data_IF_753666471652
#
_entry.id   IF_753666471652
#
_cell.length_a   1.000
_cell.length_b   1.000
_cell.length_c   1.000
_cell.angle_alpha   90.00
_cell.angle_beta   90.00
_cell.angle_gamma   90.00
#
_symmetry.space_group_name_H-M   'P 1'
#
loop_
_entity.id
_entity.type
_entity.pdbx_description
1 polymer ?
#
# COMPACT_ATOMS: atom_id res chain seq x y z
N UNK A 1 -9.37 14.05 -10.22
CA UNK A 1 -8.01 13.21 -9.96
C UNK A 1 -8.09 12.30 -8.56
N UNK A 2 -7.98 11.09 -9.33
CA UNK A 2 -8.47 9.87 -8.39
C UNK A 2 -6.80 9.45 -7.54
N UNK A 3 -7.54 9.63 -6.28
CA UNK A 3 -6.23 9.78 -4.93
C UNK A 3 -6.92 8.82 -4.43
N UNK A 4 -6.18 7.80 -3.91
CA UNK A 4 -6.86 6.88 -3.09
C UNK A 4 -6.82 7.57 -1.85
N UNK A 5 -8.51 7.49 -1.36
CA UNK A 5 -8.50 7.99 0.20
C UNK A 5 -7.61 8.04 1.36
N UNK A 6 -6.91 8.98 2.03
CA UNK A 6 -5.69 8.69 3.21
C UNK A 6 -6.62 7.90 4.08
N UNK A 7 -7.93 8.57 4.32
CA UNK A 7 -8.78 8.13 5.73
C UNK A 7 -8.99 6.60 5.38
N UNK A 8 -8.95 5.73 4.23
CA UNK A 8 -9.05 4.37 4.12
C UNK A 8 -7.80 3.85 4.70
N UNK A 9 -6.85 4.35 4.12
CA UNK A 9 -5.50 3.62 4.27
C UNK A 9 -5.01 3.85 5.38
N UNK A 10 -5.43 5.03 6.37
CA UNK A 10 -5.02 5.27 7.33
C UNK A 10 -5.48 4.11 8.89
N UNK A 11 -6.62 3.93 8.33
CA UNK A 11 -7.40 2.66 9.03
C UNK A 11 -6.70 1.22 9.20
N UNK A 12 -6.68 0.79 7.69
CA UNK A 12 -6.28 -0.19 7.56
C UNK A 12 -4.72 -0.61 7.84
N UNK A 13 -3.85 0.37 7.64
CA UNK A 13 -2.53 0.77 8.69
C UNK A 13 -2.33 0.52 10.09
N UNK A 14 -3.41 1.06 10.36
CA UNK A 14 -3.32 1.00 12.11
C UNK A 14 -4.21 -0.51 12.42
N UNK A 15 -4.94 -0.74 11.54
CA UNK A 15 -5.20 -2.25 11.77
C UNK A 15 -3.92 -3.09 12.03
N UNK A 16 -3.33 -3.12 10.78
CA UNK A 16 -1.91 -4.07 10.78
C UNK A 16 -1.14 -3.46 12.12
N UNK A 17 -0.85 -2.36 12.19
CA UNK A 17 -0.05 -2.36 13.54
C UNK A 17 -0.59 -2.68 15.18
N UNK A 18 -1.81 -2.73 15.11
CA UNK A 18 -2.34 -2.94 16.03
C UNK A 18 -2.38 -4.34 16.65
N UNK A 19 -2.85 -4.99 15.81
CA UNK A 19 -2.82 -6.60 15.90
C UNK A 19 -1.83 -7.49 15.44
N UNK A 20 -0.46 -7.19 14.68
CA UNK A 20 0.34 -7.46 13.95
C UNK A 20 1.82 -6.87 14.10
N UNK A 21 2.84 -7.64 14.23
CA UNK A 21 4.34 -6.57 14.16
C UNK A 21 4.46 -5.81 12.53
N UNK A 22 3.64 -6.10 11.85
CA UNK A 22 3.66 -5.29 10.45
C UNK A 22 3.77 -3.60 11.20
N UNK A 23 4.63 -2.71 10.41
CA UNK A 23 4.27 -1.26 10.39
C UNK A 23 4.46 -0.31 8.77
N UNK A 24 3.98 -0.29 8.56
CA UNK A 24 3.60 0.83 6.88
C UNK A 24 4.29 2.21 7.56
N UNK A 25 5.29 2.73 6.84
CA UNK A 25 5.92 3.90 6.99
C UNK A 25 6.29 4.57 5.23
N UNK A 26 5.92 5.83 5.58
CA UNK A 26 6.74 6.58 4.31
C UNK A 26 7.71 6.09 3.95
N UNK A 27 7.93 6.18 2.10
CA UNK A 27 9.62 5.50 1.97
C UNK A 27 10.25 6.87 1.82
N UNK A 28 11.41 6.69 1.90
CA UNK A 28 12.32 8.18 1.86
C UNK A 28 13.64 7.33 0.95
N UNK A 29 14.24 6.05 1.36
CA UNK A 29 15.64 5.62 0.81
C UNK A 29 15.32 4.60 0.14
N UNK A 30 14.33 3.47 0.79
CA UNK A 30 14.18 2.33 0.58
C UNK A 30 14.52 1.56 -0.54
N UNK A 31 14.93 0.83 -1.03
CA UNK A 31 15.10 0.69 -2.83
C UNK A 31 13.72 -0.51 -2.99
N UNK A 32 13.48 -1.50 -2.02
CA UNK A 32 12.11 -2.12 -1.76
C UNK A 32 11.04 -1.64 -1.13
N UNK A 33 9.89 -1.26 -1.85
CA UNK A 33 8.93 -0.08 -1.32
C UNK A 33 7.59 -0.70 -2.51
N UNK A 34 6.24 -0.46 -1.62
CA UNK A 34 5.30 -0.48 -2.46
C UNK A 34 4.34 0.60 -2.63
N UNK A 35 4.44 0.48 -4.09
CA UNK A 35 3.46 2.07 -4.61
C UNK A 35 2.64 1.68 -4.89
N UNK A 36 1.60 2.51 -4.00
CA UNK A 36 0.08 2.21 -4.11
C UNK A 36 -0.36 3.30 -4.96
N UNK A 37 -1.57 3.12 -5.50
CA UNK A 37 -1.94 4.17 -6.44
C UNK A 37 -3.28 3.70 -6.99
N UNK A 38 -4.37 4.20 -7.80
CA UNK A 38 -5.47 4.12 -7.79
C UNK A 38 -5.78 3.87 -9.48
N UNK A 39 -5.66 2.40 -9.52
CA UNK A 39 -5.73 1.42 -11.08
C UNK A 39 -6.86 1.52 -11.27
N UNK A 40 -7.28 0.63 -12.16
CA UNK A 40 -8.75 0.47 -12.65
C UNK A 40 -9.33 -0.81 -11.84
N UNK A 41 -8.38 -2.00 -11.04
CA UNK A 41 -8.83 -2.71 -10.16
C UNK A 41 -8.01 -3.05 -9.45
N UNK A 42 -8.35 -3.72 -8.35
CA UNK A 42 -7.69 -4.09 -6.57
C UNK A 42 -6.70 -5.27 -7.44
N UNK A 43 -5.31 -5.06 -6.98
CA UNK A 43 -4.41 -6.54 -6.88
C UNK A 43 -3.44 -6.11 -6.58
N UNK A 44 -2.69 -7.12 -6.03
CA UNK A 44 -1.32 -6.88 -5.60
C UNK A 44 -0.31 -7.69 -5.94
N UNK A 45 1.10 -7.79 -5.93
CA UNK A 45 1.86 -9.36 -5.81
C UNK A 45 1.94 -10.22 -5.36
N UNK A 46 2.25 -11.19 -4.93
CA UNK A 46 2.29 -11.53 -3.55
C UNK A 46 3.59 -12.17 -3.58
N UNK A 47 3.84 -11.81 -1.81
CA UNK A 47 5.47 -11.61 -1.20
C UNK A 47 5.90 -10.20 -1.67
N UNK A 48 7.43 -10.20 -2.04
CA UNK A 48 8.29 -9.29 -2.07
C UNK A 48 8.95 -9.39 -2.97
N UNK A 49 8.70 -8.52 -4.47
CA UNK A 49 9.03 -8.68 -5.95
C UNK A 49 10.28 -8.06 -6.16
N UNK A 50 10.99 -6.83 -5.05
CA UNK A 50 11.90 -6.28 -5.55
C UNK A 50 11.74 -4.83 -5.98
N UNK A 51 12.25 -4.03 -5.72
CA UNK A 51 12.33 -2.98 -6.79
C UNK A 51 11.04 -2.09 -5.98
N UNK A 52 10.39 -1.32 -6.61
CA UNK A 52 9.12 -0.71 -6.66
C UNK A 52 8.04 -1.42 -6.92
N UNK A 53 7.30 -1.89 -5.85
CA UNK A 53 6.24 -2.81 -6.50
C UNK A 53 5.09 -2.44 -6.31
N UNK A 54 3.81 -2.26 -7.03
CA UNK A 54 2.45 -2.01 -7.66
C UNK A 54 1.44 -2.44 -7.00
N UNK A 55 0.96 -1.54 -5.69
CA UNK A 55 -0.53 -1.60 -5.40
C UNK A 55 -1.88 -1.02 -6.02
N UNK A 56 -2.48 -1.74 -6.62
CA UNK A 56 -3.71 -1.24 -6.99
C UNK A 56 -4.77 -1.04 -6.46
N UNK A 57 -5.52 0.06 -5.90
CA UNK A 57 -6.37 -0.11 -5.38
C UNK A 57 -7.83 0.81 -5.78
N UNK A 58 -8.55 0.10 -7.02
CA UNK A 58 -8.89 0.63 -7.89
C UNK A 58 -10.16 0.88 -7.47
N UNK A 59 -11.75 1.86 -8.16
CA UNK A 59 -12.86 1.74 -7.76
C UNK A 59 -13.31 0.14 -7.49
N UNK A 60 -13.40 -0.57 -6.40
CA UNK A 60 -14.82 -1.59 -6.28
C UNK A 60 -15.76 -1.59 -6.26
#
# INVERSE_FOLDING_TARGET
DKTVTPAIMTNDMWLYKRDTRIRFVPMKVEIDFIRIFPGQVCYSHVGKSGGQQPLSLGQG
#
